data_IF_580936608081
#
_entry.id   IF_580936608081
#
_cell.length_a   1.000
_cell.length_b   1.000
_cell.length_c   1.000
_cell.angle_alpha   90.00
_cell.angle_beta   90.00
_cell.angle_gamma   90.00
#
_symmetry.space_group_name_H-M   'P 1'
#
loop_
_entity.id
_entity.type
_entity.pdbx_description
1 polymer ?
#
# COMPACT_ATOMS: atom_id res chain seq x y z
N UNK A 1 36.12 -64.32 5.44
CA UNK A 1 34.87 -63.42 5.03
C UNK A 1 34.55 -62.14 5.23
N UNK A 2 35.25 -60.90 4.55
CA UNK A 2 35.06 -59.44 4.82
C UNK A 2 33.83 -59.29 4.43
N UNK A 3 32.68 -58.99 5.32
CA UNK A 3 31.19 -58.10 4.14
C UNK A 3 31.46 -56.80 4.98
N UNK A 4 31.45 -55.78 4.00
CA UNK A 4 31.25 -54.54 3.72
C UNK A 4 30.12 -53.62 3.64
N UNK A 5 29.23 -53.59 4.67
CA UNK A 5 28.08 -53.23 4.54
C UNK A 5 28.05 -51.16 4.38
N UNK A 6 28.05 -50.73 2.92
CA UNK A 6 27.87 -49.78 2.71
C UNK A 6 26.58 -48.75 3.03
N UNK A 7 26.43 -48.08 3.51
CA UNK A 7 24.97 -47.29 3.83
C UNK A 7 24.79 -45.84 3.17
N UNK A 8 24.43 -45.61 2.33
CA UNK A 8 23.90 -44.59 1.42
C UNK A 8 23.20 -43.76 2.29
N UNK A 9 23.34 -42.63 2.67
CA UNK A 9 22.90 -41.65 3.82
C UNK A 9 22.50 -40.49 2.68
N UNK A 10 21.28 -40.31 1.99
CA UNK A 10 20.72 -39.77 0.73
C UNK A 10 20.54 -38.35 1.62
N UNK A 11 21.04 -37.15 1.55
CA UNK A 11 20.54 -36.02 1.96
C UNK A 11 19.97 -35.03 1.09
N UNK A 12 18.73 -35.34 1.15
CA UNK A 12 17.39 -34.11 0.56
C UNK A 12 17.67 -33.09 0.91
N UNK A 13 18.09 -32.39 0.14
CA UNK A 13 18.22 -30.95 0.22
C UNK A 13 16.87 -30.02 0.67
N UNK A 14 16.27 -29.85 1.77
CA UNK A 14 15.12 -28.74 2.00
C UNK A 14 15.31 -27.55 1.24
N UNK A 15 15.34 -26.95 0.03
CA UNK A 15 14.90 -25.65 -0.64
C UNK A 15 13.83 -24.77 0.15
N UNK A 16 14.35 -24.15 1.07
CA UNK A 16 13.66 -22.93 1.18
C UNK A 16 13.03 -21.52 0.11
N UNK A 17 11.84 -21.60 -0.79
CA UNK A 17 12.15 -21.03 -1.87
C UNK A 17 11.64 -19.70 -0.65
N UNK A 18 12.50 -18.63 -0.76
CA UNK A 18 12.06 -17.22 -0.45
C UNK A 18 10.48 -17.13 -0.94
N UNK A 19 9.82 -16.98 0.43
CA UNK A 19 8.69 -16.49 -0.15
C UNK A 19 8.14 -15.00 0.36
N UNK A 20 8.10 -14.12 -1.12
CA UNK A 20 8.06 -12.71 -0.92
C UNK A 20 6.81 -12.61 0.07
N UNK A 21 7.42 -11.48 0.84
CA UNK A 21 6.42 -10.77 1.89
C UNK A 21 4.84 -10.30 1.84
N UNK A 22 3.65 -10.98 1.83
CA UNK A 22 3.04 -9.99 1.35
C UNK A 22 2.28 -9.12 2.58
N UNK A 23 2.11 -7.70 1.74
CA UNK A 23 1.86 -6.81 3.39
C UNK A 23 0.58 -6.09 2.47
N UNK A 24 -0.12 -5.83 3.29
CA UNK A 24 -1.66 -4.91 3.29
C UNK A 24 -1.27 -3.60 3.62
N UNK A 25 -1.68 -2.96 2.91
CA UNK A 25 -2.29 -1.93 2.85
C UNK A 25 -3.66 -1.07 2.88
N UNK A 26 -4.02 -0.23 4.04
CA UNK A 26 -5.31 0.42 3.74
C UNK A 26 -5.22 1.60 2.54
N UNK A 27 -5.93 2.23 1.51
CA UNK A 27 -6.18 3.27 0.98
C UNK A 27 -5.95 4.41 1.67
N UNK A 28 -5.82 5.26 1.58
CA UNK A 28 -5.68 6.74 2.44
C UNK A 28 -4.81 7.07 3.72
N UNK A 29 -4.21 5.57 4.19
CA UNK A 29 -3.57 5.34 5.48
C UNK A 29 -1.86 5.05 5.13
N UNK A 30 -1.11 5.75 6.25
CA UNK A 30 0.32 5.03 6.14
C UNK A 30 0.43 4.27 6.78
N UNK A 31 1.40 2.83 7.21
CA UNK A 31 1.93 2.14 7.48
C UNK A 31 3.57 1.81 7.57
N UNK A 32 4.06 2.46 8.53
CA UNK A 32 5.41 2.28 9.13
C UNK A 32 5.32 0.53 8.67
N UNK A 33 7.08 0.49 7.77
CA UNK A 33 7.49 -0.65 7.71
C UNK A 33 9.28 -0.83 8.07
N UNK A 34 10.08 -1.66 8.81
CA UNK A 34 11.25 -1.26 9.73
C UNK A 34 12.00 -2.57 8.72
N UNK A 35 12.92 -2.37 7.79
CA UNK A 35 13.68 -3.03 7.51
C UNK A 35 14.69 -4.08 8.04
N UNK A 36 14.88 -5.05 7.52
CA UNK A 36 16.17 -6.11 8.50
C UNK A 36 17.36 -5.47 8.35
N UNK A 37 18.04 -4.78 6.94
CA UNK A 37 18.84 -4.55 6.26
C UNK A 37 18.90 -2.93 5.96
N UNK A 38 19.46 -1.79 5.59
CA UNK A 38 19.77 -0.74 5.40
C UNK A 38 19.40 -0.72 4.00
N UNK A 39 18.18 -0.11 3.37
CA UNK A 39 18.25 0.60 1.98
C UNK A 39 19.04 1.87 1.18
N UNK A 40 19.68 1.18 0.01
CA UNK A 40 20.20 2.41 -0.78
C UNK A 40 19.37 2.92 -1.72
N UNK A 41 18.35 1.96 -1.74
CA UNK A 41 17.34 2.34 -3.21
C UNK A 41 16.49 1.66 -3.21
N UNK A 42 15.49 2.14 -3.42
CA UNK A 42 13.70 1.43 -3.59
C UNK A 42 13.00 2.13 -4.78
N UNK A 43 12.36 0.83 -5.27
CA UNK A 43 12.02 1.46 -6.47
C UNK A 43 10.39 0.65 -6.42
N UNK A 44 9.43 1.68 -6.50
CA UNK A 44 7.76 1.05 -6.65
C UNK A 44 7.41 0.71 -7.59
N UNK A 45 6.84 -0.47 -8.07
CA UNK A 45 6.33 -0.90 -9.44
C UNK A 45 5.20 0.09 -9.98
N UNK A 46 4.68 -0.08 -9.00
CA UNK A 46 3.32 1.25 -9.45
C UNK A 46 3.16 2.67 -8.63
N UNK A 47 3.25 3.96 -8.46
CA UNK A 47 3.05 4.59 -7.23
C UNK A 47 1.38 4.96 -7.43
N UNK A 48 0.98 4.51 -8.08
CA UNK A 48 -0.39 5.15 -8.33
C UNK A 48 -1.46 4.72 -7.27
N UNK A 49 -0.29 3.18 -6.86
CA UNK A 49 -1.31 1.98 -6.15
C UNK A 49 -1.20 1.96 -4.74
N UNK A 50 0.34 2.02 -4.65
CA UNK A 50 1.35 2.74 -3.35
C UNK A 50 2.33 2.95 -3.31
N UNK A 51 2.72 3.87 -2.34
CA UNK A 51 4.00 4.86 -2.39
C UNK A 51 4.69 4.50 -1.06
N UNK A 52 6.33 5.31 -1.23
CA UNK A 52 6.86 5.21 0.06
C UNK A 52 7.77 6.42 0.31
N UNK A 53 8.08 6.48 1.57
CA UNK A 53 8.69 7.54 1.94
C UNK A 53 10.01 7.24 2.63
N UNK A 54 10.80 7.84 2.76
CA UNK A 54 12.39 6.78 3.48
C UNK A 54 12.36 8.22 4.76
N UNK A 55 12.21 7.35 6.22
CA UNK A 55 12.39 8.01 7.43
C UNK A 55 13.75 8.17 7.97
N UNK A 56 14.38 6.99 7.26
CA UNK A 56 15.87 6.83 7.91
C UNK A 56 16.22 4.98 6.61
N UNK A 57 17.53 5.31 6.82
CA UNK A 57 17.71 4.07 6.39
C UNK A 57 17.01 2.67 6.49
N UNK A 58 16.58 2.11 7.40
CA UNK A 58 15.69 1.03 8.12
C UNK A 58 14.35 1.21 8.46
N UNK A 59 13.97 2.29 8.23
CA UNK A 59 12.39 2.74 9.03
C UNK A 59 11.50 3.79 7.10
N UNK A 60 11.13 2.58 7.11
CA UNK A 60 9.72 2.96 5.30
C UNK A 60 8.35 3.84 6.13
N UNK A 61 7.78 4.61 4.94
CA UNK A 61 6.52 4.77 5.84
C UNK A 61 6.09 4.64 4.24
N UNK A 62 5.08 3.59 4.40
CA UNK A 62 4.22 3.10 3.27
C UNK A 62 3.12 3.73 3.22
N UNK A 63 2.36 4.19 1.97
CA UNK A 63 1.27 4.88 1.41
C UNK A 63 0.32 3.87 0.71
N UNK A 64 -0.91 3.34 0.92
CA UNK A 64 -2.00 3.04 -0.03
C UNK A 64 -2.87 4.12 -0.38
N UNK A 65 -2.62 4.50 -1.91
CA UNK A 65 -3.04 5.57 -2.91
C UNK A 65 -4.45 4.62 -3.33
N UNK A 66 -4.39 3.76 -4.13
CA UNK A 66 -5.53 3.00 -4.61
C UNK A 66 -5.75 1.90 -4.63
N UNK A 67 -6.76 0.82 -4.62
CA UNK A 67 -6.96 -0.58 -4.41
C UNK A 67 -6.01 -1.31 -5.41
N UNK A 68 -5.35 -2.10 -5.41
CA UNK A 68 -4.50 -2.93 -6.39
C UNK A 68 -3.41 -3.81 -5.82
N UNK A 69 -2.80 -4.37 -6.58
CA UNK A 69 -1.32 -5.06 -6.31
C UNK A 69 -0.24 -4.52 -7.10
N UNK A 70 0.49 -4.12 -6.18
CA UNK A 70 2.36 -3.91 -6.99
C UNK A 70 3.20 -4.24 -5.91
N UNK A 71 4.20 -4.21 -6.04
CA UNK A 71 5.05 -4.75 -5.20
C UNK A 71 6.21 -3.10 -4.98
N UNK A 72 7.38 -3.49 -4.09
CA UNK A 72 8.34 -2.87 -3.67
C UNK A 72 9.74 -2.98 -3.89
N UNK A 73 10.53 -3.15 -4.08
CA UNK A 73 11.89 -3.37 -4.70
C UNK A 73 12.74 -2.87 -3.63
N UNK A 74 13.73 -3.29 -2.68
CA UNK A 74 14.52 -3.08 -1.43
C UNK A 74 16.37 -3.25 -2.40
N UNK A 75 16.72 -2.04 -2.47
CA UNK A 75 17.85 -2.86 -2.99
C UNK A 75 19.11 -2.30 -1.82
N UNK A 76 20.40 -2.77 -1.61
CA UNK A 76 21.53 -2.74 -1.06
C UNK A 76 22.52 -1.87 -1.36
N UNK A 77 23.45 -1.42 -1.26
CA UNK A 77 24.59 -0.38 -1.68
C UNK A 77 25.71 -0.97 -2.61
N UNK A 78 25.47 -2.12 -2.54
CA UNK A 78 25.93 -3.34 -4.51
C UNK A 78 25.24 -3.36 -5.34
N UNK A 79 23.78 -3.23 -4.87
CA UNK A 79 22.89 -2.51 -5.98
C UNK A 79 22.25 -3.88 -6.02
N UNK A 80 21.97 -4.92 -5.46
CA UNK A 80 21.38 -6.06 -5.05
C UNK A 80 20.19 -6.50 -4.54
N UNK A 81 19.13 -7.17 -5.23
CA UNK A 81 17.70 -7.07 -4.25
C UNK A 81 17.71 -8.01 -3.37
N UNK A 82 17.32 -6.85 -2.08
CA UNK A 82 17.53 -7.65 -0.78
C UNK A 82 16.18 -7.66 -0.73
N UNK A 83 15.19 -7.24 -0.71
CA UNK A 83 13.47 -7.16 -0.63
C UNK A 83 13.00 -7.56 -1.51
N UNK A 84 11.41 -7.97 -1.71
CA UNK A 84 10.59 -7.54 -2.63
C UNK A 84 9.25 -7.72 -1.22
N UNK A 85 8.54 -6.93 -1.50
CA UNK A 85 7.26 -6.52 -1.05
C UNK A 85 6.12 -6.96 -2.11
N UNK A 86 5.43 -7.84 -1.56
CA UNK A 86 4.22 -7.58 -2.61
C UNK A 86 3.29 -7.08 -1.82
N UNK A 87 2.69 -5.59 -2.44
CA UNK A 87 1.64 -5.06 -1.70
C UNK A 87 0.09 -4.95 -1.96
N UNK A 88 -0.23 -5.15 -1.60
CA UNK A 88 -1.76 -5.10 -1.58
C UNK A 88 -2.84 -4.05 -1.15
N UNK A 89 -3.50 -3.21 -2.17
CA UNK A 89 -4.23 -1.95 -1.11
C UNK A 89 -5.43 -2.44 -1.64
N UNK A 90 -5.86 -2.07 -0.19
CA UNK A 90 -7.93 -2.64 -0.07
C UNK A 90 -7.84 -0.81 0.15
N UNK A 91 -9.35 -0.85 -0.20
CA UNK A 91 -10.13 0.19 0.61
C UNK A 91 -11.00 -0.05 2.32
N UNK A 92 -10.95 1.11 2.81
CA UNK A 92 -11.01 0.87 4.25
C UNK A 92 -12.49 0.21 4.23
N UNK A 93 -12.83 -1.07 5.32
CA UNK A 93 -13.84 -1.51 5.17
C UNK A 93 -14.71 -1.17 6.03
N UNK A 94 -14.07 -0.90 7.54
CA UNK A 94 -14.76 -0.64 8.69
C UNK A 94 -15.27 1.12 9.06
N UNK A 95 -16.18 1.02 9.36
CA UNK A 95 -17.30 3.08 8.85
C UNK A 95 -17.68 2.94 7.72
N UNK A 96 -17.63 2.22 6.55
CA UNK A 96 -17.50 2.58 4.78
C UNK A 96 -18.70 2.18 4.45
N UNK A 97 -19.45 2.75 3.96
CA UNK A 97 -20.94 2.15 3.35
C UNK A 97 -20.82 2.32 1.97
N UNK A 98 -20.67 1.23 1.30
CA UNK A 98 -20.66 1.15 -0.36
C UNK A 98 -21.87 1.20 -0.80
N UNK A 99 -22.80 2.39 -1.63
CA UNK A 99 -24.05 2.24 -2.20
C UNK A 99 -24.02 1.65 -3.25
N UNK A 100 -24.64 0.66 -3.98
CA UNK A 100 -24.62 0.14 -5.63
C UNK A 100 -26.16 0.20 -6.18
N UNK A 101 -26.39 1.19 -7.08
CA UNK A 101 -27.33 1.75 -8.05
C UNK A 101 -26.79 1.64 -9.25
N UNK A 102 -26.92 0.10 -9.58
CA UNK A 102 -26.76 -0.30 -11.31
C UNK A 102 -25.26 -0.44 -11.30
N UNK A 103 -24.65 0.55 -12.61
CA UNK A 103 -23.13 1.09 -12.62
C UNK A 103 -22.83 2.03 -11.63
N UNK A 104 -23.51 2.70 -10.91
CA UNK A 104 -23.08 3.83 -10.18
C UNK A 104 -23.00 3.15 -8.64
N UNK A 105 -21.73 3.73 -8.39
CA UNK A 105 -20.88 3.30 -6.93
C UNK A 105 -20.98 4.81 -6.16
N UNK A 106 -21.51 4.38 -4.87
CA UNK A 106 -20.94 5.79 -4.28
C UNK A 106 -20.90 5.41 -2.82
N UNK A 107 -19.65 5.95 -2.09
CA UNK A 107 -19.15 5.41 -0.79
C UNK A 107 -19.55 6.63 0.12
N UNK A 108 -19.69 6.46 1.69
CA UNK A 108 -20.06 6.90 2.65
C UNK A 108 -18.93 6.46 3.47
N UNK A 109 -18.51 7.66 4.12
CA UNK A 109 -17.86 7.08 6.05
C UNK A 109 -19.05 7.58 7.09
N UNK A 110 -19.27 6.17 7.05
CA UNK A 110 -20.42 6.34 8.14
C UNK A 110 -20.06 6.18 9.87
N UNK A 111 -19.91 6.80 10.35
CA UNK A 111 -19.82 6.83 11.99
C UNK A 111 -21.06 7.01 12.74
N UNK A 112 -21.83 8.30 13.56
CA UNK A 112 -22.79 8.46 13.99
C UNK A 112 -23.71 8.79 12.79
N UNK A 113 -23.22 9.54 11.83
CA UNK A 113 -24.06 9.56 10.77
C UNK A 113 -22.98 9.13 9.61
N UNK A 114 -23.73 8.93 7.99
CA UNK A 114 -23.14 8.22 6.88
C UNK A 114 -22.65 9.93 5.91
N UNK A 115 -21.76 10.68 5.98
CA UNK A 115 -21.18 11.28 4.64
C UNK A 115 -20.61 10.91 3.54
N UNK A 116 -21.23 11.14 2.46
CA UNK A 116 -20.26 11.37 1.32
C UNK A 116 -18.91 11.30 1.30
N UNK A 117 -18.22 10.44 0.59
CA UNK A 117 -16.60 10.93 0.39
C UNK A 117 -16.51 10.20 -1.17
N UNK A 118 -15.25 10.79 -1.53
CA UNK A 118 -14.89 10.80 -2.90
C UNK A 118 -14.07 9.65 -2.71
N UNK A 119 -14.47 8.53 -3.31
CA UNK A 119 -13.24 7.02 -3.19
C UNK A 119 -12.94 6.49 -4.53
N UNK A 120 -11.87 5.91 -4.69
CA UNK A 120 -11.48 5.65 -5.56
C UNK A 120 -12.55 4.52 -6.36
N UNK A 121 -12.59 4.12 -7.48
CA UNK A 121 -13.80 3.28 -8.18
C UNK A 121 -15.28 3.81 -7.88
N UNK A 122 -15.74 4.87 -7.33
CA UNK A 122 -17.08 5.45 -7.04
C UNK A 122 -17.31 6.55 -8.45
N UNK A 123 -19.09 6.34 -9.12
CA UNK A 123 -19.14 6.49 -10.19
C UNK A 123 -18.85 7.90 -10.28
N UNK A 124 -18.96 8.94 -11.83
CA UNK A 124 -17.97 9.81 -12.14
C UNK A 124 -19.17 11.27 -10.99
N UNK A 125 -20.35 10.77 -10.89
CA UNK A 125 -21.48 12.26 -10.19
C UNK A 125 -21.08 12.35 -9.25
N UNK A 126 -21.13 11.16 -8.17
CA UNK A 126 -20.99 11.29 -6.87
C UNK A 126 -19.04 11.80 -6.32
N UNK A 127 -18.76 11.05 -7.13
CA UNK A 127 -17.24 11.51 -6.86
C UNK A 127 -16.81 12.80 -7.72
N UNK A 128 -17.09 13.76 -8.43
CA UNK A 128 -17.27 14.67 -8.69
C UNK A 128 -17.88 15.70 -7.72
N UNK A 129 -18.96 15.91 -7.53
CA UNK A 129 -19.58 16.62 -6.42
C UNK A 129 -18.64 16.69 -4.93
N UNK A 130 -18.46 15.50 -4.96
CA UNK A 130 -17.50 16.10 -3.26
C UNK A 130 -16.10 16.33 -3.77
N UNK A 131 -15.40 15.91 -4.98
CA UNK A 131 -14.13 16.35 -5.01
C UNK A 131 -14.08 17.75 -5.57
N UNK A 132 -15.58 18.61 -6.29
CA UNK A 132 -15.33 20.09 -6.26
C UNK A 132 -16.03 20.59 -4.80
N UNK A 133 -16.57 20.15 -3.65
CA UNK A 133 -17.17 20.78 -2.93
C UNK A 133 -15.54 21.02 -1.94
N UNK A 134 -15.01 20.02 -1.90
CA UNK A 134 -13.79 19.27 -1.05
C UNK A 134 -13.01 20.62 -1.85
N UNK A 135 -12.68 20.73 -3.11
CA UNK A 135 -11.79 22.19 -3.85
C UNK A 135 -12.19 23.46 -3.20
N UNK A 136 -13.46 23.05 -3.57
CA UNK A 136 -13.84 24.70 -3.37
C UNK A 136 -13.70 25.22 -1.91
N UNK A 137 -13.95 24.33 -0.56
CA UNK A 137 -13.47 24.63 0.58
C UNK A 137 -12.36 24.89 1.02
N UNK A 138 -11.37 23.70 0.18
CA UNK A 138 -9.34 24.03 0.21
C UNK A 138 -9.19 25.70 -0.38
N UNK A 139 -9.74 25.97 -1.46
CA UNK A 139 -9.94 27.42 -2.16
C UNK A 139 -9.96 28.58 -1.13
N UNK A 140 -11.42 28.32 -0.67
CA UNK A 140 -11.36 29.40 0.53
C UNK A 140 -10.93 29.55 1.81
N UNK A 141 -10.18 28.25 2.23
CA UNK A 141 -9.34 28.46 3.33
C UNK A 141 -7.69 29.33 3.19
N UNK A 142 -7.12 28.84 1.83
CA UNK A 142 -6.36 29.85 1.26
C UNK A 142 -6.27 30.76 0.78
N UNK A 143 -7.21 30.96 0.87
CA UNK A 143 -7.92 32.71 0.31
C UNK A 143 -7.81 33.42 1.60
N UNK A 144 -8.81 32.72 2.79
CA UNK A 144 -8.29 33.88 3.89
C UNK A 144 -6.96 33.54 4.71
N UNK A 145 -5.88 32.68 4.23
CA UNK A 145 -4.87 32.12 4.93
C UNK A 145 -4.08 34.00 4.06
N UNK A 146 -4.18 34.48 2.97
CA UNK A 146 -3.32 35.28 2.15
C UNK A 146 -4.55 36.86 2.83
N UNK A 147 -4.96 36.85 3.57
CA UNK A 147 -5.70 38.25 3.91
C UNK A 147 -4.97 38.81 5.28
N UNK A 148 -4.15 37.76 5.98
CA UNK A 148 -3.05 38.17 7.07
C UNK A 148 -1.84 38.35 6.88
N UNK A 149 -1.80 38.89 5.92
CA UNK A 149 -0.29 39.29 5.62
C UNK A 149 -0.57 40.88 4.68
#
# INVERSE_FOLDING_TARGET
>A
MRTVIATILAFIGLSNAAAAEQLWLTMDQVRPYKLENPAQSIVVGNPAIADVTVQDNKNLLLFGKAPGLTNIYIFDEAGEPVQNLMVRVRTMGSGMLTLNRGVHRTTYNCTTNCEATATVGDGQDGFATVANQVAAKLGQAQAAATEDE
#
